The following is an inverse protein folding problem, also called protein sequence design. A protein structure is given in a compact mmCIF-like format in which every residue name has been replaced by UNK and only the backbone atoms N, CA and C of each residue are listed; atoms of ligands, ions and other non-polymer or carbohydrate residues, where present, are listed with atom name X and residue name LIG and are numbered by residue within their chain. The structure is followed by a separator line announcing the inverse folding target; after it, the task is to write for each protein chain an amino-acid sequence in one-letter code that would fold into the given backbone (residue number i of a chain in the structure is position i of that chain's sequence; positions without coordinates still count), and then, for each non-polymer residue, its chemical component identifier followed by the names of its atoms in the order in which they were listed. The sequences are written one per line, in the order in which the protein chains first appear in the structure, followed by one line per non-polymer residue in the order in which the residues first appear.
data_IF_942297490935
#
_entry.id   IF_942297490935
#
_cell.length_a   1.000
_cell.length_b   1.000
_cell.length_c   1.000
_cell.angle_alpha   90.00
_cell.angle_beta   90.00
_cell.angle_gamma   90.00
#
_symmetry.space_group_name_H-M   'P 1'
#
loop_
_entity.id
_entity.type
_entity.pdbx_description
1 polymer ?
#
# COMPACT_ATOMS: atom_id res chain seq x y z
N UNK A 1 -34.59 77.93 8.52
CA UNK A 1 -34.54 78.20 7.32
C UNK A 1 -33.96 77.04 6.74
N UNK A 2 -34.56 75.74 6.13
CA UNK A 2 -34.85 74.32 5.80
C UNK A 2 -33.50 74.91 4.32
N UNK A 3 -32.73 73.85 3.91
CA UNK A 3 -33.70 72.28 3.74
C UNK A 3 -32.23 70.86 3.56
N UNK A 4 -32.90 69.86 3.95
CA UNK A 4 -32.10 68.88 3.02
C UNK A 4 -31.78 68.61 2.29
N UNK A 5 -31.37 67.66 1.63
CA UNK A 5 -31.83 66.14 1.23
C UNK A 5 -30.30 65.27 1.07
N UNK A 6 -31.41 64.30 0.79
CA UNK A 6 -30.71 63.08 0.31
C UNK A 6 -29.59 62.11 0.63
N UNK A 7 -29.93 61.04 1.31
CA UNK A 7 -30.18 59.56 0.92
C UNK A 7 -28.69 58.87 -0.09
N UNK A 8 -28.10 58.02 -0.02
CA UNK A 8 -27.62 57.27 -0.56
C UNK A 8 -27.76 56.08 -0.03
N UNK A 9 -28.79 54.95 0.52
CA UNK A 9 -28.45 53.46 0.31
C UNK A 9 -27.24 53.02 -0.41
N UNK A 10 -26.36 52.58 0.03
CA UNK A 10 -25.53 50.93 -0.58
C UNK A 10 -25.27 50.08 0.31
N UNK A 11 -26.31 49.58 -0.19
CA UNK A 11 -25.91 47.61 0.30
C UNK A 11 -25.41 47.38 -0.38
N UNK A 12 -24.36 46.27 0.50
CA UNK A 12 -23.40 45.83 0.55
C UNK A 12 -23.67 44.48 0.81
N UNK A 13 -24.09 43.95 -0.50
CA UNK A 13 -24.32 42.07 0.23
C UNK A 13 -23.13 41.51 -0.09
N UNK A 14 -22.49 41.11 1.29
CA UNK A 14 -21.94 39.81 1.96
C UNK A 14 -21.95 38.44 1.45
N UNK A 15 -21.39 38.47 -0.10
CA UNK A 15 -21.88 36.73 0.03
C UNK A 15 -20.38 35.93 0.64
N UNK A 16 -20.47 35.75 1.78
CA UNK A 16 -19.75 34.65 2.14
C UNK A 16 -19.52 33.47 1.64
N UNK A 17 -18.55 33.30 0.61
CA UNK A 17 -17.92 32.17 -0.14
C UNK A 17 -17.51 31.18 1.29
N UNK A 18 -18.14 30.43 1.82
CA UNK A 18 -17.55 29.21 2.49
C UNK A 18 -16.59 28.12 1.81
N UNK A 19 -15.45 28.71 1.71
CA UNK A 19 -14.05 27.76 1.32
C UNK A 19 -13.97 26.67 2.47
N UNK A 20 -14.78 25.62 1.96
CA UNK A 20 -14.63 24.27 2.64
C UNK A 20 -13.42 23.76 2.58
N UNK A 21 -12.40 23.62 3.38
CA UNK A 21 -10.73 23.73 3.48
C UNK A 21 -11.12 21.95 2.46
N UNK A 22 -10.22 21.95 2.35
CA UNK A 22 -9.92 20.87 1.22
C UNK A 22 -9.35 19.57 1.90
N UNK A 23 -8.85 19.80 2.94
CA UNK A 23 -8.26 18.65 4.06
C UNK A 23 -9.75 17.97 4.29
N UNK A 24 -10.61 18.09 4.33
CA UNK A 24 -12.27 17.31 4.39
C UNK A 24 -12.18 16.19 3.30
N UNK A 25 -11.60 16.33 2.19
CA UNK A 25 -11.88 15.72 0.88
C UNK A 25 -10.89 14.17 1.34
N UNK A 26 -9.87 14.00 1.95
CA UNK A 26 -8.83 13.36 0.98
C UNK A 26 -8.60 12.40 2.10
N UNK A 27 -9.99 12.06 2.42
CA UNK A 27 -9.91 10.96 3.62
C UNK A 27 -11.60 10.47 3.68
N UNK A 28 -11.82 10.61 2.45
CA UNK A 28 -13.50 9.50 1.67
C UNK A 28 -12.92 8.53 0.76
N UNK A 29 -11.74 8.72 0.28
CA UNK A 29 -11.58 7.39 -1.10
C UNK A 29 -10.64 6.13 -0.69
N UNK A 30 -10.30 6.85 0.22
CA UNK A 30 -9.64 4.85 0.48
C UNK A 30 -10.49 3.72 1.19
N UNK A 31 -11.21 3.25 0.12
CA UNK A 31 -11.54 1.81 0.51
C UNK A 31 -11.17 1.21 1.60
N UNK A 32 -12.11 0.21 2.52
CA UNK A 32 -11.34 -0.12 3.46
C UNK A 32 -10.55 -1.43 3.77
N UNK A 33 -9.79 -1.65 3.88
CA UNK A 33 -9.19 -3.34 4.40
C UNK A 33 -9.35 -4.36 4.61
N UNK A 34 -10.15 -5.39 3.49
CA UNK A 34 -10.17 -6.20 4.08
C UNK A 34 -9.66 -7.59 4.38
N UNK A 35 -9.63 -8.27 5.73
CA UNK A 35 -8.95 -9.80 5.71
C UNK A 35 -9.67 -10.13 5.83
N UNK A 36 -9.80 -11.39 5.35
CA UNK A 36 -10.62 -12.74 5.47
C UNK A 36 -9.58 -14.42 6.34
N UNK A 37 -10.05 -14.94 6.84
CA UNK A 37 -8.87 -16.38 7.07
C UNK A 37 -10.07 -17.29 7.75
N UNK A 38 -9.28 -18.79 7.76
CA UNK A 38 -10.10 -19.58 8.71
C UNK A 38 -9.95 -19.32 9.91
N UNK A 39 -8.90 -18.71 10.70
CA UNK A 39 -8.45 -18.31 11.93
C UNK A 39 -7.72 -17.21 12.57
N UNK A 40 -8.17 -16.41 13.54
CA UNK A 40 -7.68 -15.16 13.91
C UNK A 40 -7.23 -15.26 15.18
N UNK A 41 -5.70 -15.06 15.65
CA UNK A 41 -5.37 -14.83 17.07
C UNK A 41 -4.44 -13.55 16.89
N UNK A 42 -5.36 -12.63 17.87
CA UNK A 42 -4.31 -11.15 18.17
C UNK A 42 -3.99 -11.20 19.69
N UNK A 43 -2.80 -10.58 19.58
CA UNK A 43 -2.08 -10.50 20.56
C UNK A 43 -1.68 -8.76 21.16
N UNK A 44 -1.73 -8.26 22.09
CA UNK A 44 -1.27 -7.17 22.55
C UNK A 44 -0.09 -6.79 23.39
N UNK A 45 1.00 -6.67 23.01
CA UNK A 45 2.09 -5.78 23.89
C UNK A 45 1.40 -4.44 24.69
N UNK A 46 2.31 -3.58 25.53
CA UNK A 46 2.23 -2.49 25.47
C UNK A 46 3.33 -1.33 24.65
N UNK A 47 3.51 -2.17 23.88
CA UNK A 47 3.98 -1.33 22.50
C UNK A 47 3.82 -1.90 21.14
N UNK A 48 3.43 -3.27 21.21
CA UNK A 48 3.03 -3.56 19.77
C UNK A 48 1.38 -4.61 19.51
N UNK A 49 1.09 -4.74 18.92
CA UNK A 49 -0.31 -5.46 18.81
C UNK A 49 0.31 -6.77 17.45
N UNK A 50 0.52 -7.72 17.99
CA UNK A 50 0.36 -9.10 16.99
C UNK A 50 -0.43 -9.66 16.90
N UNK A 51 -0.82 -9.49 15.08
CA UNK A 51 -2.10 -10.23 14.29
C UNK A 51 -1.64 -11.11 13.57
N UNK A 52 -2.58 -12.72 14.04
CA UNK A 52 -2.21 -13.52 13.33
C UNK A 52 -3.19 -14.41 12.32
N UNK A 53 -3.41 -14.37 10.96
CA UNK A 53 -4.45 -14.78 9.78
C UNK A 53 -3.44 -16.13 9.57
N UNK A 54 -4.85 -17.25 10.27
CA UNK A 54 -4.11 -18.39 9.46
C UNK A 54 -5.28 -19.26 8.62
N UNK A 55 -4.80 -20.01 7.58
CA UNK A 55 -5.67 -20.73 6.62
C UNK A 55 -6.78 -19.72 5.51
N UNK A 56 -6.71 -20.26 4.30
CA UNK A 56 -6.97 -19.37 2.96
C UNK A 56 -6.91 -17.70 3.25
N UNK A 57 -5.99 -17.02 3.90
CA UNK A 57 -5.94 -15.49 3.86
C UNK A 57 -6.11 -14.79 2.41
N UNK A 58 -6.90 -13.82 2.90
CA UNK A 58 -7.38 -12.83 1.55
C UNK A 58 -7.12 -11.16 2.31
N UNK A 59 -6.59 -10.85 1.63
CA UNK A 59 -6.69 -9.19 2.15
C UNK A 59 -7.05 -8.71 0.63
N UNK A 60 -8.16 -7.74 0.53
CA UNK A 60 -8.29 -6.80 -0.37
C UNK A 60 -8.37 -5.77 0.16
N UNK A 61 -7.63 -4.21 -0.53
CA UNK A 61 -6.95 -3.51 -0.39
C UNK A 61 -7.32 -2.40 -1.62
N UNK A 62 -7.53 -1.32 -1.20
CA UNK A 62 -7.72 -0.25 -2.85
C UNK A 62 -6.29 -0.55 -3.57
N UNK A 63 -6.39 -0.90 -4.85
CA UNK A 63 -5.50 -1.70 -5.67
C UNK A 63 -4.66 -2.23 -5.19
N UNK A 64 -4.72 -3.40 -4.19
CA UNK A 64 -3.97 -4.24 -3.42
C UNK A 64 -4.77 -5.52 -3.07
N UNK A 65 -4.30 -6.73 -3.83
CA UNK A 65 -4.81 -8.31 -3.62
C UNK A 65 -3.55 -9.23 -2.54
N UNK A 66 -4.13 -9.65 -2.03
CA UNK A 66 -2.94 -11.01 -1.27
C UNK A 66 -3.97 -12.04 -0.88
N UNK A 67 -2.60 -12.76 -1.19
CA UNK A 67 -3.65 -14.37 -0.71
C UNK A 67 -2.47 -15.30 -0.39
N UNK A 68 -2.40 -15.55 0.68
CA UNK A 68 -1.44 -16.92 1.53
C UNK A 68 -1.57 -17.91 2.15
N UNK A 69 -1.31 -18.87 3.32
CA UNK A 69 -1.82 -19.72 3.77
C UNK A 69 -1.64 -18.96 5.18
N UNK A 70 -0.80 -17.91 5.60
CA UNK A 70 -0.80 -17.76 6.84
C UNK A 70 0.03 -15.79 6.75
N UNK A 71 -0.78 -15.14 7.48
CA UNK A 71 -0.58 -13.58 7.27
C UNK A 71 -0.23 -13.13 9.07
N UNK A 72 1.18 -12.76 9.13
CA UNK A 72 1.67 -12.27 10.13
C UNK A 72 1.24 -10.35 10.00
N UNK A 73 0.49 -10.03 10.64
CA UNK A 73 0.76 -8.09 11.15
C UNK A 73 1.51 -7.82 12.29
N UNK A 74 2.49 -7.04 12.44
CA UNK A 74 3.04 -6.58 13.79
C UNK A 74 2.66 -5.07 13.43
N UNK A 75 1.49 -4.21 14.35
CA UNK A 75 1.52 -2.76 14.35
C UNK A 75 1.99 -1.90 15.67
N UNK A 76 2.33 -0.62 15.45
CA UNK A 76 2.43 0.17 16.82
C UNK A 76 1.32 -0.13 17.73
N UNK A 77 1.14 -0.66 19.02
CA UNK A 77 0.31 0.35 19.94
C UNK A 77 0.24 1.41 20.05
N UNK A 78 -0.72 2.48 19.83
CA UNK A 78 -1.17 3.41 20.58
C UNK A 78 -2.22 3.44 21.92
N UNK A 79 -2.30 4.36 22.72
CA UNK A 79 -3.60 4.50 23.43
C UNK A 79 -3.69 3.84 25.06
N UNK A 80 -4.56 3.45 25.73
CA UNK A 80 -4.83 3.08 26.82
C UNK A 80 -4.08 1.36 26.88
N UNK A 81 -3.06 1.14 27.60
CA UNK A 81 -2.54 0.00 28.00
C UNK A 81 -3.11 -1.19 28.46
N UNK A 82 -4.19 -0.80 28.95
CA UNK A 82 -5.46 -1.94 29.37
C UNK A 82 -6.20 -2.15 28.86
N UNK A 83 -6.46 -1.26 27.28
CA UNK A 83 -7.10 -1.96 26.40
C UNK A 83 -6.50 -3.63 25.70
N UNK A 84 -8.17 -4.73 25.51
CA UNK A 84 -7.35 -5.58 24.95
C UNK A 84 -7.19 -5.38 23.66
N UNK A 85 -7.84 -4.79 23.12
CA UNK A 85 -8.24 -4.15 21.15
C UNK A 85 -7.33 -2.49 21.31
N UNK A 86 -6.19 -2.25 21.54
CA UNK A 86 -5.64 -1.29 21.45
C UNK A 86 -6.00 -0.64 20.15
N UNK A 87 -5.50 1.22 20.15
CA UNK A 87 -5.65 1.92 18.55
C UNK A 87 -4.49 1.41 18.31
N UNK A 88 -4.47 0.82 17.20
CA UNK A 88 -3.25 0.66 15.87
C UNK A 88 -2.81 1.68 15.37
N UNK A 89 -1.53 2.28 15.26
CA UNK A 89 -1.09 3.40 14.24
C UNK A 89 -0.16 2.38 13.16
N UNK A 90 0.93 2.48 13.57
CA UNK A 90 1.52 2.33 12.10
C UNK A 90 1.86 0.71 11.72
N UNK A 91 2.00 0.34 11.05
CA UNK A 91 2.31 -1.41 10.47
C UNK A 91 3.92 -1.18 10.41
N UNK A 92 4.39 -1.76 11.48
CA UNK A 92 6.29 -2.41 11.72
C UNK A 92 6.47 -3.38 10.38
N UNK A 93 5.88 -4.34 10.56
CA UNK A 93 5.72 -5.47 9.05
C UNK A 93 5.18 -6.46 9.25
N UNK A 94 4.97 -7.04 8.14
CA UNK A 94 3.84 -7.74 7.06
C UNK A 94 4.54 -9.10 7.04
N UNK A 95 4.47 -10.37 7.49
CA UNK A 95 5.04 -11.21 6.46
C UNK A 95 3.77 -12.23 6.41
N UNK A 96 3.74 -12.69 4.74
CA UNK A 96 2.92 -13.40 4.48
C UNK A 96 3.38 -14.27 4.09
N UNK A 97 3.31 -16.01 4.26
CA UNK A 97 3.88 -17.18 4.21
C UNK A 97 3.33 -17.98 3.14
N UNK A 98 3.11 -19.37 2.67
CA UNK A 98 2.94 -20.34 1.76
C UNK A 98 1.88 -19.68 1.07
N UNK A 99 1.84 -20.17 -0.42
CA UNK A 99 1.40 -19.64 -2.01
C UNK A 99 1.00 -18.85 -2.30
N UNK A 100 2.24 -17.78 -1.43
CA UNK A 100 1.86 -15.98 -1.50
C UNK A 100 1.56 -15.51 -2.72
N UNK A 101 0.62 -14.87 -3.42
CA UNK A 101 0.03 -14.11 -4.43
C UNK A 101 -0.05 -12.62 -4.06
N UNK A 102 0.45 -11.48 -4.56
CA UNK A 102 0.49 -10.24 -4.60
C UNK A 102 -0.25 -9.51 -6.04
N UNK A 103 -1.14 -9.06 -5.66
CA UNK A 103 -1.36 -8.66 -7.11
C UNK A 103 -1.53 -6.58 -6.51
N UNK A 104 -1.01 -6.04 -7.46
CA UNK A 104 -1.33 -4.39 -7.46
C UNK A 104 -1.29 -3.87 -8.79
N UNK A 105 -2.38 -3.35 -9.34
CA UNK A 105 -2.53 -2.94 -10.52
C UNK A 105 -1.94 -4.19 -11.80
N UNK A 106 -1.02 -3.77 -12.59
CA UNK A 106 -0.28 -5.08 -13.93
C UNK A 106 0.35 -5.63 -13.47
N UNK A 107 0.93 -5.30 -11.96
CA UNK A 107 1.81 -6.23 -11.00
C UNK A 107 1.12 -7.29 -10.66
N UNK A 108 1.99 -8.18 -10.55
CA UNK A 108 1.97 -9.91 -9.94
C UNK A 108 3.16 -10.14 -9.62
N UNK A 109 2.88 -10.70 -8.14
CA UNK A 109 4.00 -11.42 -7.49
C UNK A 109 3.89 -13.20 -7.03
N UNK A 110 4.55 -13.59 -6.77
CA UNK A 110 4.31 -15.23 -7.07
C UNK A 110 5.26 -15.71 -6.27
N UNK A 111 5.66 -16.06 -4.73
CA UNK A 111 6.36 -16.96 -3.96
C UNK A 111 5.94 -17.44 -2.51
N UNK A 112 7.10 -18.18 -2.08
CA UNK A 112 6.81 -18.94 -0.72
C UNK A 112 6.49 -18.01 0.33
N UNK A 113 7.19 -16.73 0.50
CA UNK A 113 7.25 -15.91 1.80
C UNK A 113 7.33 -14.39 1.27
N UNK A 114 6.73 -13.33 1.30
CA UNK A 114 6.84 -12.12 1.47
C UNK A 114 6.74 -11.23 3.08
N UNK A 115 7.84 -10.60 3.06
CA UNK A 115 8.19 -9.82 3.79
C UNK A 115 8.50 -8.11 3.98
N UNK A 116 6.85 -7.54 4.07
CA UNK A 116 7.20 -5.68 3.91
C UNK A 116 7.03 -5.21 5.44
N UNK A 117 8.23 -4.01 5.16
CA UNK A 117 8.81 -3.23 6.17
C UNK A 117 8.36 -2.29 5.38
N UNK A 118 7.42 -1.36 5.81
CA UNK A 118 7.17 0.14 6.13
C UNK A 118 8.14 0.97 6.11
N UNK A 119 8.38 0.98 7.09
CA UNK A 119 9.73 2.11 7.66
C UNK A 119 10.75 2.11 7.08
N UNK A 120 11.30 0.69 6.52
CA UNK A 120 12.49 0.77 5.25
C UNK A 120 12.39 0.78 3.96
N UNK A 121 10.75 1.15 3.90
CA UNK A 121 10.27 1.37 2.36
C UNK A 121 10.55 -0.42 1.38
N UNK A 122 10.82 -1.47 2.34
CA UNK A 122 11.29 -2.67 1.79
C UNK A 122 10.30 -3.44 1.18
N UNK A 123 10.32 -4.59 0.57
CA UNK A 123 10.00 -5.57 0.19
C UNK A 123 10.74 -6.71 -0.20
N UNK A 124 10.88 -7.95 0.91
CA UNK A 124 11.65 -9.23 0.41
C UNK A 124 10.45 -10.20 -0.12
N UNK A 125 10.80 -10.62 -1.02
CA UNK A 125 10.25 -11.50 -2.04
C UNK A 125 11.51 -12.74 -1.52
N UNK A 126 10.73 -14.63 -1.45
CA UNK A 126 11.79 -15.48 -0.75
C UNK A 126 11.12 -16.54 -1.28
N UNK A 127 11.47 -17.67 -1.95
CA UNK A 127 10.83 -18.86 -2.05
C UNK A 127 10.63 -18.47 -3.39
N UNK A 128 11.05 -19.19 -4.73
CA UNK A 128 10.90 -18.77 -6.01
C UNK A 128 10.46 -17.91 -6.29
N UNK A 129 10.61 -16.66 -5.69
CA UNK A 129 9.87 -15.51 -6.68
C UNK A 129 9.58 -14.92 -7.73
N UNK A 130 8.58 -14.75 -8.50
CA UNK A 130 8.57 -14.48 -9.96
C UNK A 130 7.63 -12.85 -9.59
N UNK A 131 8.60 -12.17 -10.37
CA UNK A 131 7.21 -10.86 -10.85
C UNK A 131 7.04 -10.72 -11.85
N UNK A 132 5.42 -10.19 -12.25
CA UNK A 132 5.59 -10.25 -13.68
C UNK A 132 4.75 -8.87 -13.45
N UNK A 133 5.03 -8.12 -14.70
CA UNK A 133 4.64 -6.81 -15.11
C UNK A 133 3.93 -6.79 -16.21
N UNK A 134 2.46 -6.98 -16.04
CA UNK A 134 1.74 -7.13 -17.50
C UNK A 134 1.61 -5.57 -18.13
N UNK A 135 2.00 -4.89 -17.37
CA UNK A 135 1.85 -3.49 -18.28
C UNK A 135 2.96 -3.39 -19.34
N UNK A 136 4.22 -3.98 -18.83
CA UNK A 136 5.50 -3.87 -20.21
C UNK A 136 5.52 -5.20 -20.48
N UNK A 137 4.85 -6.63 -20.29
CA UNK A 137 5.51 -8.04 -20.42
C UNK A 137 6.46 -8.19 -19.46
N UNK A 138 7.44 -7.64 -18.73
CA UNK A 138 8.48 -7.97 -18.20
C UNK A 138 7.89 -9.13 -16.69
N UNK A 139 9.26 -9.98 -17.08
CA UNK A 139 8.79 -11.25 -16.03
C UNK A 139 10.38 -11.02 -15.14
N UNK A 140 10.50 -10.84 -14.23
CA UNK A 140 11.51 -11.33 -13.35
C UNK A 140 11.45 -12.31 -11.94
N UNK A 141 12.59 -13.07 -12.32
CA UNK A 141 13.00 -14.57 -11.24
C UNK A 141 14.06 -14.61 -10.63
N UNK A 142 14.05 -14.74 -9.48
CA UNK A 142 15.36 -14.88 -8.69
C UNK A 142 14.94 -14.65 -7.31
N UNK A 143 16.39 -15.47 -5.93
CA UNK A 143 16.11 -15.77 -4.92
C UNK A 143 17.37 -15.35 -4.32
N UNK A 144 16.80 -14.22 -2.95
CA UNK A 144 15.97 -13.47 -3.17
C UNK A 144 15.24 -12.17 -4.10
N UNK A 145 14.50 -11.77 -4.36
CA UNK A 145 14.18 -10.53 -4.44
C UNK A 145 13.37 -9.56 -3.71
N UNK A 146 14.28 -8.53 -3.92
CA UNK A 146 14.09 -7.27 -3.04
C UNK A 146 13.65 -5.75 -3.62
N UNK A 147 12.86 -5.33 -3.13
CA UNK A 147 12.03 -4.13 -4.13
C UNK A 147 12.62 -2.95 -2.36
N UNK A 148 13.43 -1.79 -2.94
CA UNK A 148 13.35 -0.58 -2.49
C UNK A 148 12.50 0.50 -2.85
N UNK A 149 11.05 0.70 -2.55
CA UNK A 149 10.62 1.47 -3.02
C UNK A 149 10.76 3.00 -3.00
N UNK A 150 11.47 3.65 -2.19
CA UNK A 150 12.05 4.70 -1.60
C UNK A 150 13.19 4.98 -3.21
N UNK A 151 14.08 4.29 -3.04
CA UNK A 151 15.41 4.20 -3.98
C UNK A 151 14.54 3.84 -5.60
N UNK A 152 13.49 3.65 -5.74
CA UNK A 152 13.59 3.07 -6.51
C UNK A 152 13.56 1.82 -7.44
N UNK A 153 14.85 0.39 -6.76
CA UNK A 153 15.57 -0.07 -6.97
C UNK A 153 14.69 -1.59 -6.50
N UNK A 154 15.03 -2.33 -7.26
CA UNK A 154 15.17 -4.16 -7.04
C UNK A 154 16.15 -4.18 -7.64
N UNK A 155 16.50 -5.53 -6.42
CA UNK A 155 17.72 -6.08 -6.14
C UNK A 155 17.60 -7.50 -6.19
N UNK A 156 18.42 -9.10 -6.46
CA UNK A 156 18.11 -10.09 -6.41
C UNK A 156 19.21 -10.94 -6.55
N UNK A 157 19.13 -11.81 -6.37
CA UNK A 157 20.27 -12.91 -6.52
C UNK A 157 20.11 -13.92 -7.62
N UNK A 158 20.83 -14.62 -8.57
CA UNK A 158 20.46 -15.78 -9.32
C UNK A 158 18.94 -14.93 -10.47
N UNK A 159 19.43 -13.72 -11.15
CA UNK A 159 17.74 -13.10 -11.10
C UNK A 159 18.03 -13.73 -12.88
N UNK A 160 17.03 -14.07 -13.27
CA UNK A 160 16.40 -14.00 -14.96
C UNK A 160 15.72 -12.89 -15.06
N UNK A 161 15.82 -12.04 -15.71
CA UNK A 161 14.80 -11.10 -16.37
C UNK A 161 14.54 -11.79 -17.89
N UNK A 162 13.51 -12.04 -18.27
CA UNK A 162 12.41 -11.66 -19.42
C UNK A 162 11.54 -10.28 -19.50
N UNK A 163 12.11 -9.95 -20.93
CA UNK A 163 11.56 -8.67 -21.26
C UNK A 163 10.77 -8.62 -23.03
N UNK A 164 10.37 -7.56 -23.39
CA UNK A 164 10.28 -7.74 -25.01
C UNK A 164 10.94 -7.35 -25.51
N UNK A 165 11.07 -7.87 -26.73
CA UNK A 165 12.03 -7.38 -27.53
C UNK A 165 12.52 -5.58 -27.50
N UNK A 166 13.75 -5.31 -27.46
CA UNK A 166 14.68 -4.31 -27.33
C UNK A 166 14.56 -3.53 -28.63
N UNK A 167 14.01 -3.23 -29.42
CA UNK A 167 13.70 -3.25 -30.67
C UNK A 167 14.58 -1.91 -31.54
N UNK A 168 15.53 -0.94 -30.86
CA UNK A 168 16.39 0.07 -30.67
C UNK A 168 18.20 -0.15 -29.86
N UNK A 169 18.55 -1.38 -29.88
CA UNK A 169 19.82 -1.22 -29.43
C UNK A 169 21.17 -0.66 -30.56
N UNK A 170 20.04 -0.48 -31.67
CA UNK A 170 21.80 0.18 -32.52
C UNK A 170 22.21 -1.06 -33.21
N UNK A 171 21.75 -2.47 -32.95
CA UNK A 171 22.58 -3.28 -33.77
C UNK A 171 21.10 -3.72 -35.38
N UNK A 172 22.06 -3.24 -36.19
CA UNK A 172 21.17 -3.82 -37.29
C UNK A 172 21.44 -4.93 -37.46
N UNK A 173 21.03 -6.10 -37.68
CA UNK A 173 21.34 -7.51 -38.14
C UNK A 173 21.80 -7.47 -39.75
N UNK A 174 21.60 -6.31 -40.73
CA UNK A 174 22.05 -6.28 -41.29
C UNK A 174 23.20 -5.64 -41.92
N UNK A 175 24.74 -6.07 -41.58
CA UNK A 175 26.05 -5.81 -41.34
C UNK A 175 27.31 -7.18 -41.29
#
# INVERSE_FOLDING_TARGET
MNPLPHLLRLAVSLLAGACLPDALRAAADSEPTIITSDHFDMRSTETETVTVFDGHVVVTATGLGLTCDYLEVVSARIGDKEDTIGKQDRFKSLIAVGHVRIKQGEREAECDRAEVRPREDMITLTGNPVVTDRGNGTVAKGDPLIMLRNERRVRGTNVTITAPSLKDLGFDPKQ
#
